data_IF_475727478814
#
_entry.id   IF_475727478814
#
_cell.length_a   1.000
_cell.length_b   1.000
_cell.length_c   1.000
_cell.angle_alpha   90.00
_cell.angle_beta   90.00
_cell.angle_gamma   90.00
#
_symmetry.space_group_name_H-M   'P 1'
#
loop_
_entity.id
_entity.type
_entity.pdbx_description
1 polymer ?
#
# COMPACT_ATOMS: atom_id res chain seq x y z
N UNK A 1 29.57 2.73 39.68
CA UNK A 1 30.37 3.48 38.63
C UNK A 1 29.76 3.66 37.52
N UNK A 2 29.44 5.24 37.72
CA UNK A 2 28.43 5.34 36.65
C UNK A 2 29.10 5.65 35.11
N UNK A 3 28.67 5.39 33.66
CA UNK A 3 28.96 6.31 32.45
C UNK A 3 27.79 6.59 31.78
N UNK A 4 27.40 7.37 31.38
CA UNK A 4 26.45 8.07 30.92
C UNK A 4 26.90 8.23 29.19
N UNK A 5 25.99 7.83 28.08
CA UNK A 5 26.67 8.29 27.01
C UNK A 5 25.58 8.91 26.51
N UNK A 6 25.61 10.37 26.60
CA UNK A 6 24.67 11.52 26.11
C UNK A 6 25.45 11.43 24.37
N UNK A 7 23.91 11.39 23.24
CA UNK A 7 24.45 11.94 22.25
C UNK A 7 23.18 12.32 21.70
N UNK A 8 23.39 13.60 22.27
CA UNK A 8 22.91 14.87 21.17
C UNK A 8 22.57 14.76 19.91
N UNK A 9 21.63 14.44 19.03
CA UNK A 9 21.75 14.58 17.93
C UNK A 9 20.76 16.22 17.78
N UNK A 10 21.02 16.82 17.35
CA UNK A 10 19.44 18.21 17.31
C UNK A 10 18.98 18.13 16.04
N UNK A 11 17.93 17.96 15.68
CA UNK A 11 17.53 17.81 15.06
C UNK A 11 17.01 19.32 14.11
N UNK A 12 17.44 20.06 13.48
CA UNK A 12 17.77 21.37 12.93
C UNK A 12 16.34 20.89 11.74
N UNK A 13 14.94 21.52 12.80
CA UNK A 13 14.01 21.54 11.74
C UNK A 13 13.76 23.54 11.41
N UNK A 14 14.12 22.93 10.22
CA UNK A 14 13.83 24.81 9.50
C UNK A 14 12.19 25.45 9.43
N UNK A 15 12.44 25.79 10.52
CA UNK A 15 10.85 27.04 10.39
C UNK A 15 11.23 27.58 9.17
N UNK A 16 10.14 27.49 8.61
CA UNK A 16 9.73 27.97 7.71
C UNK A 16 8.29 29.24 8.42
N UNK A 17 9.37 30.80 8.84
CA UNK A 17 8.12 31.87 9.25
C UNK A 17 7.67 32.11 8.38
N UNK A 18 6.16 31.67 8.15
CA UNK A 18 5.42 32.49 7.05
C UNK A 18 5.52 34.08 7.92
N UNK A 19 6.08 35.12 6.91
CA UNK A 19 5.55 36.50 7.64
C UNK A 19 4.04 36.84 7.54
N UNK A 20 3.26 37.48 8.36
CA UNK A 20 2.07 37.97 8.32
C UNK A 20 1.82 38.78 7.38
N UNK A 21 0.90 39.43 6.42
CA UNK A 21 0.45 40.32 5.51
C UNK A 21 0.28 41.34 6.52
N UNK A 22 1.25 42.26 6.16
CA UNK A 22 0.72 43.85 6.65
C UNK A 22 -0.54 44.33 6.14
N UNK A 23 -1.54 44.82 7.09
CA UNK A 23 -2.58 45.14 6.82
C UNK A 23 -2.24 46.59 5.56
N UNK A 24 -2.95 46.84 5.25
CA UNK A 24 -2.96 48.19 4.32
C UNK A 24 -3.98 48.94 4.89
N UNK A 25 -3.35 50.10 5.40
CA UNK A 25 -3.81 51.45 5.72
C UNK A 25 -4.93 51.79 4.65
N UNK A 26 -6.31 51.78 4.95
CA UNK A 26 -7.24 52.89 4.08
C UNK A 26 -6.70 54.25 4.40
N UNK A 27 -6.24 54.44 3.34
CA UNK A 27 -6.12 55.96 3.18
C UNK A 27 -7.36 56.59 2.35
N UNK A 28 -8.60 57.50 2.50
CA UNK A 28 -9.33 58.11 2.20
C UNK A 28 -8.57 58.70 0.98
N UNK A 29 -9.07 58.58 -0.49
CA UNK A 29 -8.80 59.27 -1.44
C UNK A 29 -10.12 60.55 -1.51
N UNK A 30 -9.39 61.69 -1.57
CA UNK A 30 -10.20 63.13 -1.47
C UNK A 30 -9.20 63.79 -2.58
N UNK A 31 -10.07 64.52 -3.70
CA UNK A 31 -9.21 65.74 -4.46
C UNK A 31 -8.62 64.63 -5.25
N UNK A 32 -9.09 64.42 -6.60
CA UNK A 32 -8.66 64.16 -7.74
C UNK A 32 -8.75 65.82 -9.02
N UNK A 33 -7.64 66.04 -8.45
CA UNK A 33 -7.13 67.24 -9.83
C UNK A 33 -6.90 66.43 -10.97
N UNK A 34 -7.99 66.85 -12.22
CA UNK A 34 -8.06 66.33 -13.52
C UNK A 34 -6.74 67.18 -14.12
N UNK A 35 -5.62 66.00 -14.18
CA UNK A 35 -4.41 66.00 -15.34
C UNK A 35 -4.19 65.21 -16.07
N UNK A 36 -5.17 65.06 -17.10
CA UNK A 36 -5.39 64.50 -18.29
C UNK A 36 -3.95 65.16 -19.34
N UNK A 37 -2.83 65.65 -18.75
CA UNK A 37 -1.91 66.23 -19.67
C UNK A 37 -1.30 64.87 -20.60
N UNK A 38 -0.74 64.66 -21.84
CA UNK A 38 -0.18 63.77 -22.71
C UNK A 38 0.86 63.23 -21.98
N UNK A 39 1.32 64.05 -20.84
CA UNK A 39 3.06 63.78 -20.12
C UNK A 39 3.16 63.36 -19.10
N UNK A 40 1.60 63.53 -18.19
CA UNK A 40 1.22 62.59 -17.22
C UNK A 40 1.09 61.51 -17.28
N UNK A 41 0.66 60.66 -18.44
CA UNK A 41 0.23 59.33 -19.03
C UNK A 41 1.57 58.55 -19.11
N UNK A 42 2.40 59.86 -20.25
CA UNK A 42 3.40 58.94 -20.39
C UNK A 42 4.71 58.35 -19.37
N UNK A 43 4.43 59.20 -18.14
CA UNK A 43 5.04 59.19 -17.34
C UNK A 43 4.42 58.02 -16.39
N UNK A 44 3.48 58.20 -16.54
CA UNK A 44 2.79 56.75 -15.76
C UNK A 44 3.08 55.30 -16.19
N UNK A 45 3.29 55.77 -17.69
CA UNK A 45 3.44 54.06 -18.43
C UNK A 45 4.82 53.78 -18.15
N UNK A 46 5.80 55.30 -18.29
CA UNK A 46 7.23 54.67 -18.14
C UNK A 46 7.26 53.85 -16.46
N UNK A 47 6.74 54.62 -15.56
CA UNK A 47 6.96 53.55 -14.11
C UNK A 47 6.26 52.27 -14.02
N UNK A 48 5.32 52.35 -14.65
CA UNK A 48 4.49 51.17 -14.77
C UNK A 48 5.36 49.93 -15.61
N UNK A 49 6.15 50.09 -16.49
CA UNK A 49 6.91 49.37 -17.39
C UNK A 49 8.34 49.34 -16.70
N UNK A 50 8.73 49.74 -15.51
CA UNK A 50 9.92 49.82 -14.86
C UNK A 50 9.17 48.62 -14.06
N UNK A 51 8.23 48.56 -13.38
CA UNK A 51 7.30 48.04 -12.18
C UNK A 51 7.61 46.77 -12.86
N UNK A 52 6.90 46.56 -13.97
CA UNK A 52 6.91 45.22 -14.76
C UNK A 52 8.02 44.87 -14.60
N UNK A 53 9.23 45.19 -15.67
CA UNK A 53 10.18 44.61 -15.88
C UNK A 53 11.27 44.56 -14.44
N UNK A 54 11.27 44.72 -12.97
CA UNK A 54 11.58 44.93 -12.18
C UNK A 54 11.14 43.18 -11.57
N UNK A 55 9.81 43.11 -11.63
CA UNK A 55 8.82 42.53 -11.21
C UNK A 55 8.94 40.53 -12.06
N UNK A 56 9.45 41.25 -13.41
CA UNK A 56 9.50 39.97 -14.34
C UNK A 56 11.13 39.93 -14.03
N UNK A 57 12.36 40.21 -13.75
CA UNK A 57 13.15 40.00 -13.03
C UNK A 57 13.40 39.58 -11.94
N UNK A 58 12.49 39.44 -11.04
CA UNK A 58 12.52 38.96 -9.71
C UNK A 58 11.48 37.77 -10.30
N UNK A 59 10.76 37.44 -10.77
CA UNK A 59 9.95 36.01 -11.20
C UNK A 59 11.29 35.34 -12.06
N UNK A 60 12.46 35.70 -13.03
CA UNK A 60 12.99 34.78 -13.38
C UNK A 60 14.12 34.62 -12.41
N UNK A 61 14.71 35.49 -11.53
CA UNK A 61 15.39 34.99 -10.21
C UNK A 61 14.95 34.13 -9.47
N UNK A 62 13.80 34.08 -9.29
CA UNK A 62 12.72 32.34 -8.22
C UNK A 62 12.74 30.95 -9.30
N UNK A 63 12.71 31.38 -10.29
CA UNK A 63 12.80 30.45 -11.33
C UNK A 63 14.13 29.82 -11.22
N UNK A 64 15.09 30.87 -11.27
CA UNK A 64 15.84 30.04 -11.55
C UNK A 64 16.60 29.22 -10.56
N UNK A 65 16.46 29.72 -9.12
CA UNK A 65 16.58 29.13 -7.99
C UNK A 65 15.20 27.89 -7.36
N UNK A 66 14.27 27.93 -8.14
CA UNK A 66 13.55 26.99 -7.91
C UNK A 66 13.92 25.67 -9.09
N UNK A 67 14.66 26.23 -10.09
CA UNK A 67 15.31 24.72 -11.12
C UNK A 67 16.50 24.56 -10.34
N UNK A 68 17.47 25.34 -9.92
CA UNK A 68 18.13 24.94 -9.13
C UNK A 68 18.25 23.89 -7.97
N UNK A 69 17.03 23.93 -7.26
CA UNK A 69 16.45 23.26 -6.30
C UNK A 69 16.11 21.84 -6.58
N UNK A 70 15.59 21.80 -8.11
CA UNK A 70 14.74 20.76 -8.23
C UNK A 70 16.02 20.04 -8.81
N UNK A 71 16.77 20.52 -9.65
CA UNK A 71 17.99 19.83 -10.03
C UNK A 71 18.81 19.06 -8.56
N UNK A 72 18.94 19.80 -8.02
CA UNK A 72 19.34 18.94 -6.54
C UNK A 72 18.80 17.82 -6.24
N UNK A 73 17.08 17.88 -6.27
CA UNK A 73 16.57 16.74 -5.92
C UNK A 73 16.30 15.72 -6.53
N UNK A 74 16.47 16.11 -8.13
CA UNK A 74 17.39 15.14 -9.29
C UNK A 74 18.04 14.10 -8.92
N UNK A 75 19.05 14.97 -8.56
CA UNK A 75 20.56 14.51 -8.26
C UNK A 75 20.24 13.00 -6.96
N UNK A 76 19.92 13.12 -5.85
CA UNK A 76 19.27 12.64 -4.54
C UNK A 76 18.71 11.61 -5.40
N UNK A 77 17.55 12.01 -6.02
CA UNK A 77 16.29 10.93 -6.62
C UNK A 77 17.44 9.54 -6.87
N UNK A 78 18.28 9.80 -8.01
CA UNK A 78 18.83 8.96 -8.59
C UNK A 78 19.82 8.51 -8.19
N UNK A 79 20.56 9.28 -6.66
CA UNK A 79 21.29 8.32 -6.19
C UNK A 79 20.86 7.42 -5.24
N UNK A 80 19.17 7.73 -4.44
CA UNK A 80 19.10 6.87 -4.21
C UNK A 80 18.23 5.73 -4.82
N UNK A 81 17.59 5.86 -6.16
CA UNK A 81 17.48 5.03 -6.84
C UNK A 81 18.58 3.74 -7.12
N UNK A 82 19.86 4.49 -7.46
CA UNK A 82 21.28 3.53 -7.77
C UNK A 82 21.30 2.65 -6.40
N UNK A 83 21.19 3.07 -5.55
CA UNK A 83 21.14 2.35 -3.84
C UNK A 83 20.42 1.47 -3.74
N UNK A 84 19.27 1.36 -4.38
CA UNK A 84 17.97 0.89 -4.17
C UNK A 84 18.61 -0.50 -4.95
N UNK A 85 18.80 -0.03 -6.48
CA UNK A 85 19.06 -1.23 -7.51
C UNK A 85 20.32 -1.81 -6.65
N UNK A 86 21.61 -1.63 -5.94
CA UNK A 86 22.11 -2.28 -5.36
C UNK A 86 21.82 -2.96 -4.74
N UNK A 87 21.09 -2.74 -4.02
CA UNK A 87 20.63 -3.33 -2.46
C UNK A 87 19.09 -4.34 -3.40
N UNK A 88 18.67 -4.27 -3.99
CA UNK A 88 17.85 -5.20 -4.58
C UNK A 88 18.85 -6.43 -5.66
N UNK A 89 19.93 -5.76 -6.24
CA UNK A 89 20.44 -6.62 -6.77
C UNK A 89 21.65 -7.67 -5.96
N UNK A 90 21.90 -7.01 -4.75
CA UNK A 90 22.53 -8.06 -3.68
C UNK A 90 21.55 -8.32 -2.63
N UNK A 91 20.43 -8.43 -2.39
CA UNK A 91 19.57 -9.00 -0.91
C UNK A 91 18.49 -10.05 -2.08
N UNK A 92 18.46 -9.85 -2.87
CA UNK A 92 17.08 -10.42 -3.15
C UNK A 92 18.07 -12.18 -4.20
N UNK A 93 18.54 -11.83 -4.87
CA UNK A 93 19.28 -13.12 -5.56
C UNK A 93 20.10 -13.83 -4.62
N UNK A 94 20.89 -13.30 -3.93
CA UNK A 94 21.79 -14.12 -2.92
C UNK A 94 21.35 -15.20 -1.83
N UNK A 95 20.17 -14.39 -1.04
CA UNK A 95 19.45 -15.20 -0.34
C UNK A 95 18.54 -16.01 -0.89
N UNK A 96 17.87 -15.94 -2.21
CA UNK A 96 16.96 -16.68 -2.57
C UNK A 96 17.79 -18.11 -3.29
N UNK A 97 18.59 -17.54 -4.19
CA UNK A 97 19.93 -18.74 -4.39
C UNK A 97 20.44 -19.54 -3.32
N UNK A 98 21.09 -18.87 -2.34
CA UNK A 98 21.76 -19.66 -1.16
C UNK A 98 20.88 -20.67 -0.35
N UNK A 99 19.69 -19.90 -0.31
CA UNK A 99 18.51 -21.03 0.46
C UNK A 99 18.01 -21.94 -1.04
N UNK A 100 18.24 -21.64 -2.15
CA UNK A 100 17.13 -22.86 -3.04
C UNK A 100 18.26 -23.70 -2.71
N UNK A 101 19.95 -23.22 -3.16
CA UNK A 101 20.91 -24.55 -3.41
C UNK A 101 21.14 -25.00 -1.86
N UNK A 102 21.41 -24.51 -0.65
CA UNK A 102 20.92 -25.09 0.42
C UNK A 102 19.81 -26.95 0.76
N UNK A 103 18.42 -26.30 0.02
CA UNK A 103 17.88 -27.03 -0.23
C UNK A 103 17.61 -28.06 -1.09
N UNK A 104 18.49 -27.71 -2.24
CA UNK A 104 18.58 -28.60 -3.17
C UNK A 104 19.67 -29.36 -2.66
N UNK A 105 21.00 -29.19 -2.17
CA UNK A 105 21.97 -29.65 -1.68
C UNK A 105 21.26 -30.88 -0.35
N UNK A 106 20.04 -30.56 0.38
CA UNK A 106 19.56 -31.26 1.41
C UNK A 106 18.54 -32.29 0.94
N UNK A 107 18.35 -32.02 -0.33
CA UNK A 107 17.21 -33.27 -1.10
C UNK A 107 17.99 -33.81 -1.94
N UNK A 108 19.43 -33.98 -2.31
CA UNK A 108 20.04 -34.43 -3.15
C UNK A 108 20.61 -35.32 -2.06
N UNK A 109 21.10 -34.94 -0.88
CA UNK A 109 21.55 -36.12 0.40
C UNK A 109 20.59 -37.33 0.74
N UNK A 110 20.98 -38.17 -0.01
CA UNK A 110 20.30 -39.62 0.28
C UNK A 110 19.99 -40.24 1.60
N UNK A 111 19.03 -40.46 1.85
CA UNK A 111 18.38 -40.57 3.39
C UNK A 111 19.79 -42.01 4.23
N UNK A 112 20.24 -41.53 5.06
CA UNK A 112 20.56 -42.71 5.80
C UNK A 112 19.39 -42.38 6.95
N UNK A 113 18.20 -43.45 7.41
CA UNK A 113 17.18 -43.62 7.69
C UNK A 113 16.77 -42.48 9.26
N UNK A 114 18.08 -41.95 10.01
CA UNK A 114 17.54 -41.61 11.60
C UNK A 114 17.85 -40.06 11.38
N UNK A 115 18.66 -39.25 10.16
CA UNK A 115 18.20 -37.83 9.87
C UNK A 115 17.17 -37.33 9.18
N UNK A 116 16.33 -38.27 8.52
CA UNK A 116 15.21 -37.60 7.07
C UNK A 116 14.35 -36.85 8.61
N UNK A 117 14.02 -37.19 9.72
CA UNK A 117 13.28 -36.42 10.70
C UNK A 117 13.44 -35.62 10.92
N UNK A 118 14.37 -34.95 11.30
CA UNK A 118 15.67 -33.85 11.80
C UNK A 118 15.64 -33.16 10.59
N UNK A 119 16.10 -32.94 9.84
CA UNK A 119 16.02 -32.66 8.43
C UNK A 119 14.49 -32.21 7.66
N UNK A 120 13.19 -33.06 8.09
CA UNK A 120 11.99 -32.97 7.57
C UNK A 120 11.49 -31.42 8.09
N UNK A 121 11.87 -31.31 9.90
CA UNK A 121 11.74 -30.44 10.69
C UNK A 121 12.36 -29.16 10.18
N UNK A 122 13.47 -28.73 9.82
CA UNK A 122 14.33 -27.83 9.90
C UNK A 122 13.58 -27.44 8.43
N UNK A 123 13.17 -28.23 7.37
CA UNK A 123 12.89 -27.71 6.56
C UNK A 123 11.43 -27.12 6.34
N UNK A 124 10.58 -27.73 7.17
CA UNK A 124 9.29 -27.31 7.77
C UNK A 124 9.01 -26.17 8.40
N UNK A 125 10.16 -25.45 9.35
CA UNK A 125 10.58 -24.56 10.43
C UNK A 125 11.00 -23.12 8.95
N UNK A 126 11.96 -23.78 8.57
CA UNK A 126 12.35 -22.48 7.30
C UNK A 126 11.43 -22.18 6.69
N UNK A 127 10.77 -23.43 5.56
CA UNK A 127 8.95 -22.88 5.24
C UNK A 127 7.95 -21.77 5.82
N UNK A 128 8.07 -22.10 7.04
CA UNK A 128 7.34 -21.69 7.65
C UNK A 128 8.07 -19.68 8.22
N UNK A 129 9.11 -19.91 8.35
CA UNK A 129 9.93 -18.62 8.61
C UNK A 129 9.87 -17.34 7.25
N UNK A 130 9.87 -18.09 6.09
CA UNK A 130 9.64 -17.41 4.60
C UNK A 130 8.66 -17.20 4.80
N UNK A 131 7.54 -17.93 4.62
CA UNK A 131 5.93 -17.60 4.57
C UNK A 131 5.68 -16.04 5.35
N UNK A 132 6.09 -16.17 6.63
CA UNK A 132 5.70 -15.27 7.88
C UNK A 132 6.80 -14.02 7.20
N UNK A 133 7.73 -14.40 6.32
CA UNK A 133 8.70 -12.68 6.07
C UNK A 133 7.66 -12.41 4.64
N UNK A 134 7.84 -13.36 4.35
CA UNK A 134 6.45 -12.82 2.79
C UNK A 134 5.09 -12.29 3.09
N UNK A 135 4.66 -13.05 4.47
CA UNK A 135 3.12 -12.00 4.49
C UNK A 135 3.68 -10.64 5.41
N UNK A 136 4.73 -10.80 6.08
CA UNK A 136 5.25 -9.39 6.74
C UNK A 136 5.38 -8.41 5.37
N UNK A 137 5.89 -8.35 4.28
CA UNK A 137 5.96 -7.73 3.14
C UNK A 137 4.97 -7.58 2.60
N UNK A 138 3.89 -7.79 2.45
CA UNK A 138 2.30 -7.90 2.24
C UNK A 138 1.40 -6.88 3.00
N UNK A 139 2.07 -6.01 4.03
CA UNK A 139 1.20 -5.67 5.51
C UNK A 139 0.28 -4.63 4.83
N UNK A 140 1.13 -3.78 3.94
CA UNK A 140 0.80 -2.79 3.44
C UNK A 140 -0.52 -2.91 1.89
N UNK A 141 -0.53 -4.22 1.72
CA UNK A 141 -1.21 -4.88 0.41
C UNK A 141 -2.49 -5.17 1.10
N UNK A 142 -3.90 -4.75 0.24
CA UNK A 142 -5.31 -5.13 -0.01
C UNK A 142 -5.66 -5.74 -1.22
N UNK A 143 -6.03 -7.16 -1.13
CA UNK A 143 -6.57 -7.90 -2.20
C UNK A 143 -8.27 -7.18 -2.26
N UNK A 144 -8.53 -6.32 -3.33
CA UNK A 144 -10.44 -6.44 -4.00
C UNK A 144 -11.12 -7.43 -4.61
N UNK A 145 -11.86 -8.15 -4.40
CA UNK A 145 -11.87 -9.52 -5.12
C UNK A 145 -13.52 -9.07 -5.90
N UNK A 146 -13.88 -9.70 -7.21
CA UNK A 146 -15.24 -9.56 -7.51
C UNK A 146 -15.47 -8.24 -8.11
N UNK A 147 -14.55 -8.01 -8.55
CA UNK A 147 -14.75 -6.41 -9.88
C UNK A 147 -14.48 -7.12 -11.50
N UNK A 148 -15.16 -7.20 -12.22
CA UNK A 148 -15.19 -7.94 -13.26
C UNK A 148 -14.00 -6.97 -13.95
N UNK A 149 -12.89 -7.62 -15.20
CA UNK A 149 -11.86 -6.66 -15.51
C UNK A 149 -12.71 -6.32 -16.86
N UNK A 150 -11.69 -5.02 -17.09
CA UNK A 150 -12.30 -4.42 -18.89
C UNK A 150 -11.17 -4.28 -19.18
N UNK A 151 -10.84 -4.09 -20.63
CA UNK A 151 -9.41 -3.72 -21.25
C UNK A 151 -9.23 -2.30 -20.98
N UNK A 152 -8.01 -1.93 -20.85
CA UNK A 152 -7.74 -0.40 -20.94
C UNK A 152 -8.03 0.31 -19.08
N UNK A 153 -8.62 -1.11 -18.10
CA UNK A 153 -9.40 0.08 -16.64
C UNK A 153 -7.58 0.54 -16.42
N UNK A 154 -8.21 1.61 -15.57
CA UNK A 154 -6.76 1.90 -14.42
C UNK A 154 -7.20 1.24 -13.21
N UNK A 155 -6.36 0.70 -12.70
CA UNK A 155 -6.81 -0.27 -11.42
C UNK A 155 -6.30 0.69 -10.16
N UNK A 156 -5.93 1.74 -10.51
CA UNK A 156 -5.37 2.89 -9.41
C UNK A 156 -6.89 3.83 -9.11
N UNK A 157 -7.54 3.64 -9.97
CA UNK A 157 -8.73 4.48 -10.78
C UNK A 157 -10.29 3.71 -9.84
N UNK A 158 -10.05 2.74 -10.28
CA UNK A 158 -10.71 1.70 -9.68
C UNK A 158 -10.16 1.70 -8.09
N UNK A 159 -9.28 1.27 -7.29
CA UNK A 159 -8.90 1.46 -6.05
C UNK A 159 -9.89 2.89 -5.27
N UNK A 160 -9.63 3.60 -5.97
CA UNK A 160 -10.11 5.08 -5.59
C UNK A 160 -11.23 5.27 -5.16
N UNK A 161 -12.33 4.87 -6.50
CA UNK A 161 -13.54 4.48 -6.37
C UNK A 161 -14.17 3.56 -5.52
N UNK A 162 -13.45 2.41 -5.58
CA UNK A 162 -13.91 1.14 -4.49
C UNK A 162 -13.75 2.12 -2.57
N UNK A 163 -12.76 2.70 -2.54
CA UNK A 163 -12.29 3.56 -1.12
C UNK A 163 -13.70 4.20 -0.91
N UNK A 164 -13.98 5.20 -2.19
CA UNK A 164 -15.06 6.28 -1.87
C UNK A 164 -16.45 5.63 -1.94
N UNK A 165 -16.83 4.40 -2.53
CA UNK A 165 -17.90 3.58 -2.28
C UNK A 165 -17.97 3.15 -0.87
N UNK A 166 -17.07 2.85 0.14
CA UNK A 166 -17.08 2.60 0.95
C UNK A 166 -16.79 3.53 2.32
N UNK A 167 -17.01 4.62 1.63
CA UNK A 167 -17.24 6.03 2.45
C UNK A 167 -15.76 6.58 2.87
N UNK A 168 -14.22 6.12 2.44
CA UNK A 168 -13.36 6.56 3.07
C UNK A 168 -12.39 7.57 1.24
N UNK A 169 -11.82 8.40 2.22
CA UNK A 169 -11.41 9.14 1.22
C UNK A 169 -10.24 8.53 1.22
N UNK A 170 -9.60 8.62 -0.03
CA UNK A 170 -8.37 7.48 -0.71
C UNK A 170 -7.71 8.71 -1.78
N UNK A 171 -6.68 9.34 -1.17
CA UNK A 171 -5.86 9.92 -2.87
C UNK A 171 -5.07 9.07 -3.55
N UNK A 172 -4.17 9.81 -4.51
CA UNK A 172 -3.41 8.89 -5.44
C UNK A 172 -2.18 8.93 -4.52
N UNK A 173 -1.68 9.96 -4.46
CA UNK A 173 -0.41 9.40 -3.57
C UNK A 173 -0.55 8.65 -1.77
N UNK A 174 -1.57 7.95 -1.47
CA UNK A 174 -1.50 6.96 -0.62
C UNK A 174 -1.56 5.74 -1.56
N UNK A 175 -1.51 5.27 -2.94
CA UNK A 175 -0.83 4.45 -3.42
C UNK A 175 -0.08 4.58 -3.98
N UNK A 176 0.75 3.33 -3.62
CA UNK A 176 2.13 2.83 -4.00
C UNK A 176 2.14 2.11 -5.56
N UNK A 177 0.75 1.16 -5.93
CA UNK A 177 0.62 0.52 -7.14
C UNK A 177 -0.67 -0.44 -6.84
N UNK A 178 -1.93 -0.12 -7.91
CA UNK A 178 -2.61 -1.34 -8.16
C UNK A 178 -2.99 -2.08 -9.15
N UNK A 179 -2.74 -3.64 -9.29
CA UNK A 179 -2.47 -4.28 -10.27
C UNK A 179 -3.07 -5.23 -10.04
N UNK A 180 -3.63 -6.58 -11.30
CA UNK A 180 -4.87 -7.18 -11.40
C UNK A 180 -3.43 -8.78 -10.53
N UNK A 181 -4.17 -9.43 -9.87
CA UNK A 181 -3.15 -10.53 -9.39
C UNK A 181 -2.85 -11.82 -10.38
N UNK A 182 -1.91 -11.85 -10.99
CA UNK A 182 -1.36 -13.13 -11.80
C UNK A 182 -1.65 -12.50 -13.47
N UNK A 183 -1.54 -13.90 -14.27
CA UNK A 183 -1.26 -13.24 -15.81
C UNK A 183 -3.04 -13.00 -16.19
N UNK A 184 -2.60 -12.09 -16.99
CA UNK A 184 -4.43 -11.60 -17.93
C UNK A 184 -4.31 -13.26 -18.88
N UNK A 185 -6.15 -13.43 -18.29
CA UNK A 185 -7.15 -14.45 -18.54
C UNK A 185 -7.04 -14.55 -19.85
N UNK A 186 -6.95 -15.73 -21.21
CA UNK A 186 -8.10 -14.81 -22.16
C UNK A 186 -9.58 -15.85 -21.40
N UNK A 187 -10.78 -15.02 -21.51
CA UNK A 187 -12.05 -15.18 -20.63
C UNK A 187 -12.47 -16.74 -22.23
N UNK A 188 -11.81 -17.86 -21.79
CA UNK A 188 -12.49 -19.16 -22.02
C UNK A 188 -13.28 -19.39 -20.88
N UNK A 189 -14.49 -19.52 -21.22
CA UNK A 189 -15.42 -20.13 -20.43
C UNK A 189 -14.84 -21.98 -19.97
N UNK A 190 -14.67 -22.03 -18.41
CA UNK A 190 -14.47 -23.84 -17.97
C UNK A 190 -15.06 -24.68 -18.84
N UNK A 191 -14.41 -26.28 -19.22
CA UNK A 191 -15.20 -26.64 -19.65
C UNK A 191 -16.86 -27.03 -19.03
N UNK A 192 -16.99 -26.62 -18.30
CA UNK A 192 -18.49 -26.71 -17.60
C UNK A 192 -19.59 -25.70 -17.66
N UNK A 193 -18.75 -24.67 -18.99
CA UNK A 193 -19.48 -22.96 -18.75
C UNK A 193 -19.56 -22.73 -17.52
N UNK A 194 -18.99 -22.32 -16.71
CA UNK A 194 -18.61 -21.55 -15.52
C UNK A 194 -17.92 -20.33 -15.76
N UNK A 195 -18.47 -19.30 -15.53
CA UNK A 195 -17.46 -18.48 -15.63
C UNK A 195 -16.19 -18.04 -14.76
N UNK A 196 -15.01 -18.02 -14.74
CA UNK A 196 -13.91 -17.72 -13.88
C UNK A 196 -14.59 -16.39 -12.88
N UNK A 197 -13.96 -16.49 -11.68
CA UNK A 197 -13.97 -15.05 -10.67
C UNK A 197 -12.88 -14.24 -11.57
N UNK A 198 -13.55 -13.21 -11.97
CA UNK A 198 -12.44 -12.39 -12.23
C UNK A 198 -11.47 -12.01 -11.47
N UNK A 199 -10.18 -11.36 -11.95
CA UNK A 199 -8.75 -11.76 -11.18
C UNK A 199 -8.97 -10.17 -9.83
N UNK A 200 -8.39 -10.88 -8.66
CA UNK A 200 -8.68 -9.56 -7.88
C UNK A 200 -7.35 -8.73 -8.21
N UNK A 201 -7.81 -7.42 -7.73
CA UNK A 201 -6.85 -6.68 -7.76
C UNK A 201 -6.22 -6.13 -6.26
N UNK A 202 -4.85 -6.15 -6.50
CA UNK A 202 -3.95 -6.11 -5.34
C UNK A 202 -3.33 -4.17 -5.25
N UNK A 203 -3.91 -3.85 -4.03
CA UNK A 203 -3.68 -2.62 -3.88
C UNK A 203 -1.98 -2.68 -2.93
N UNK A 204 -1.03 -1.56 -2.97
CA UNK A 204 -0.16 -1.78 -2.61
C UNK A 204 -0.47 0.03 -1.76
N UNK A 205 -0.68 0.46 -0.49
CA UNK A 205 -0.58 1.61 0.02
C UNK A 205 0.98 1.55 0.99
N UNK A 206 0.88 3.19 0.55
CA UNK A 206 1.88 3.82 0.98
C UNK A 206 2.05 3.82 3.11
N UNK A 207 0.70 3.30 3.59
CA UNK A 207 0.86 3.77 5.03
C UNK A 207 -0.22 2.45 5.19
N UNK A 208 0.69 2.00 6.77
CA UNK A 208 -0.26 0.90 7.04
C UNK A 208 -1.84 1.31 7.56
N UNK A 209 -1.62 2.69 8.47
CA UNK A 209 -2.83 3.44 8.85
C UNK A 209 -4.03 3.60 7.85
N UNK A 210 -3.68 3.76 6.37
CA UNK A 210 -4.42 3.93 5.49
C UNK A 210 -5.15 2.88 5.45
N UNK A 211 -3.99 1.26 5.12
CA UNK A 211 -4.64 -0.12 5.05
C UNK A 211 -5.61 0.03 5.75
N UNK A 212 -5.60 0.01 7.05
CA UNK A 212 -6.21 -0.67 8.40
C UNK A 212 -7.84 0.28 8.37
N UNK A 213 -7.17 1.85 7.63
CA UNK A 213 -9.08 2.34 7.85
C UNK A 213 -9.29 1.62 6.80
N UNK A 214 -8.98 1.00 5.37
CA UNK A 214 -9.51 0.62 4.29
C UNK A 214 -10.70 -0.30 4.47
N UNK A 215 -9.68 -1.27 5.14
CA UNK A 215 -10.36 -2.43 5.93
C UNK A 215 -11.32 -2.23 7.43
N UNK A 216 -10.79 -1.37 7.67
CA UNK A 216 -11.97 -1.39 8.68
C UNK A 216 -13.90 -0.48 8.17
N UNK A 217 -13.72 0.49 7.25
CA UNK A 217 -14.30 0.93 6.48
C UNK A 217 -15.14 -0.18 5.32
N UNK A 218 -14.48 -1.27 4.84
CA UNK A 218 -15.05 -2.45 4.42
C UNK A 218 -15.64 -3.46 5.37
N UNK A 219 -15.46 -3.37 6.40
CA UNK A 219 -15.61 -3.99 7.67
C UNK A 219 -17.03 -3.64 7.68
N UNK A 220 -17.48 -2.29 7.97
CA UNK A 220 -18.83 -1.92 8.22
C UNK A 220 -19.45 -1.40 7.22
N UNK A 221 -19.54 -1.44 5.61
CA UNK A 221 -19.96 -1.39 4.90
C UNK A 221 -19.71 -2.53 3.80
N UNK A 222 -20.23 -3.84 4.30
CA UNK A 222 -20.36 -5.23 3.66
C UNK A 222 -21.60 -4.74 3.21
N UNK A 223 -21.61 -5.57 2.09
CA UNK A 223 -22.59 -5.59 0.91
C UNK A 223 -22.14 -4.67 -0.16
N UNK A 224 -21.30 -3.67 -0.03
CA UNK A 224 -21.35 -2.72 -1.14
C UNK A 224 -20.61 -3.56 -2.31
N UNK A 225 -21.69 -2.72 -3.80
CA UNK A 225 -21.56 -3.57 -4.78
C UNK A 225 -20.97 -2.89 -5.41
N UNK A 226 -20.53 -2.73 -6.88
CA UNK A 226 -20.22 -2.57 -8.27
C UNK A 226 -20.48 -1.76 -9.26
N UNK A 227 -21.69 -0.97 -8.39
CA UNK A 227 -22.92 -0.09 -9.09
C UNK A 227 -21.65 1.45 -8.83
N UNK A 228 -21.81 1.86 -9.78
CA UNK A 228 -20.92 3.46 -10.36
C UNK A 228 -19.41 3.18 -9.75
N UNK A 229 -18.97 1.67 -9.94
CA UNK A 229 -17.30 1.56 -9.78
C UNK A 229 -17.46 1.08 -11.26
N UNK A 230 -17.83 -0.23 -11.78
CA UNK A 230 -17.54 -0.31 -13.09
C UNK A 230 -18.67 -0.43 -13.97
N UNK A 231 -18.85 0.19 -15.14
CA UNK A 231 -20.24 -0.02 -15.63
C UNK A 231 -20.47 -1.69 -16.45
N UNK A 232 -21.30 -2.32 -15.69
CA UNK A 232 -21.59 -3.65 -15.86
C UNK A 232 -22.92 -3.83 -16.06
N UNK A 233 -23.45 -4.85 -16.56
CA UNK A 233 -25.04 -5.19 -16.82
C UNK A 233 -25.79 -5.36 -15.77
N UNK A 234 -25.25 -6.12 -14.59
CA UNK A 234 -25.86 -6.45 -13.25
C UNK A 234 -24.43 -5.87 -12.09
N UNK A 235 -25.19 -5.51 -11.28
CA UNK A 235 -24.28 -5.20 -10.14
C UNK A 235 -23.88 -6.24 -9.11
N UNK A 236 -22.89 -6.60 -8.96
CA UNK A 236 -22.37 -7.58 -8.12
C UNK A 236 -21.49 -7.13 -6.96
N UNK A 237 -21.41 -7.74 -5.97
CA UNK A 237 -20.92 -7.49 -4.28
C UNK A 237 -19.22 -7.65 -4.73
N UNK A 238 -18.46 -6.90 -4.21
CA UNK A 238 -16.85 -6.87 -3.70
C UNK A 238 -16.71 -7.19 -2.93
N UNK A 239 -15.29 -7.58 -2.73
CA UNK A 239 -14.56 -7.24 -0.97
C UNK A 239 -13.37 -6.79 -1.02
N UNK A 240 -13.29 -6.02 0.05
CA UNK A 240 -11.61 -5.59 0.05
C UNK A 240 -11.58 -6.60 1.41
N UNK A 241 -9.96 -7.84 1.21
CA UNK A 241 -9.63 -8.06 2.23
C UNK A 241 -7.85 -7.87 2.29
N UNK A 242 -7.31 -8.31 3.30
CA UNK A 242 -5.98 -8.23 3.62
C UNK A 242 -5.38 -8.93 2.38
N UNK A 243 -4.20 -8.97 1.87
CA UNK A 243 -3.53 -9.81 0.93
C UNK A 243 -3.00 -10.79 1.47
N UNK A 244 -3.02 -11.92 1.59
CA UNK A 244 -2.13 -13.51 2.29
C UNK A 244 -1.09 -13.93 1.29
N UNK A 245 -0.44 -14.49 1.55
CA UNK A 245 0.63 -15.37 1.13
C UNK A 245 -0.25 -16.84 0.49
N UNK A 246 0.01 -17.26 -0.37
CA UNK A 246 -0.74 -18.68 -1.08
C UNK A 246 -0.94 -19.20 0.04
N UNK A 247 0.04 -19.76 0.58
CA UNK A 247 -0.08 -20.59 1.70
C UNK A 247 -0.86 -19.93 2.95
N UNK A 248 -0.91 -18.90 3.02
CA UNK A 248 -2.01 -18.09 4.40
C UNK A 248 -3.30 -18.50 3.59
N UNK A 249 -3.55 -18.14 2.56
CA UNK A 249 -4.84 -17.88 1.84
C UNK A 249 -5.60 -19.44 1.71
N UNK A 250 -4.37 -20.34 1.13
CA UNK A 250 -4.85 -22.04 1.39
C UNK A 250 -5.39 -22.64 2.95
N UNK A 251 -4.24 -22.05 3.95
CA UNK A 251 -4.41 -22.10 5.66
C UNK A 251 -5.88 -21.79 5.87
N UNK A 252 -6.18 -20.56 4.93
CA UNK A 252 -7.73 -19.65 5.81
C UNK A 252 -8.82 -20.54 5.25
N UNK A 253 -8.73 -20.68 3.73
CA UNK A 253 -9.86 -21.31 3.23
C UNK A 253 -10.21 -22.84 4.03
N UNK A 254 -8.97 -23.23 4.30
CA UNK A 254 -9.57 -25.07 4.93
C UNK A 254 -9.87 -24.49 6.63
N UNK A 255 -9.34 -23.60 7.16
CA UNK A 255 -9.78 -23.59 8.65
C UNK A 255 -11.30 -22.76 8.32
N UNK A 256 -11.53 -22.10 7.50
CA UNK A 256 -12.91 -21.27 7.17
C UNK A 256 -14.25 -23.03 7.16
N UNK A 257 -13.68 -23.66 6.52
CA UNK A 257 -14.52 -25.00 5.90
C UNK A 257 -14.84 -25.70 6.92
N UNK A 258 -13.47 -26.33 8.02
CA UNK A 258 -13.55 -27.01 9.29
C UNK A 258 -14.01 -26.15 9.99
N UNK A 259 -13.90 -24.92 10.15
CA UNK A 259 -14.85 -24.06 11.26
C UNK A 259 -16.49 -24.10 11.41
N UNK A 260 -17.11 -23.98 9.83
CA UNK A 260 -17.93 -24.50 9.48
C UNK A 260 -18.88 -25.51 10.30
N UNK A 261 -18.10 -26.64 9.35
CA UNK A 261 -18.39 -28.23 9.89
C UNK A 261 -18.37 -28.51 11.51
N UNK A 262 -17.57 -27.76 11.96
CA UNK A 262 -17.41 -28.27 13.12
C UNK A 262 -18.38 -27.11 14.15
N UNK A 263 -18.75 -26.09 13.87
CA UNK A 263 -19.37 -25.18 14.70
C UNK A 263 -18.66 -23.94 15.70
N UNK A 264 -17.69 -23.80 14.58
CA UNK A 264 -16.79 -22.55 15.24
C UNK A 264 -17.36 -21.26 14.69
N UNK A 265 -17.80 -20.07 15.86
CA UNK A 265 -18.42 -19.70 15.09
C UNK A 265 -17.69 -17.68 14.76
N UNK A 266 -16.18 -18.07 14.77
CA UNK A 266 -14.99 -17.05 13.90
C UNK A 266 -14.18 -17.74 13.57
N UNK A 267 -13.86 -17.20 12.55
CA UNK A 267 -12.58 -17.32 12.26
C UNK A 267 -12.52 -16.17 10.95
N UNK A 268 -11.07 -15.71 11.27
CA UNK A 268 -10.55 -14.29 10.62
C UNK A 268 -9.64 -14.23 10.72
N UNK A 269 -8.97 -13.22 9.49
CA UNK A 269 -7.38 -12.52 9.41
C UNK A 269 -7.39 -11.11 10.07
N UNK A 270 -5.98 -11.19 11.25
CA UNK A 270 -5.56 -9.43 11.15
C UNK A 270 -4.11 -9.98 11.32
N UNK A 271 -3.31 -8.69 10.51
CA UNK A 271 -2.30 -8.45 9.87
C UNK A 271 -1.54 -9.79 9.27
N UNK A 272 -2.43 -10.27 8.11
CA UNK A 272 -1.93 -11.86 7.21
C UNK A 272 -2.15 -13.09 8.27
N UNK A 273 -2.27 -13.03 9.76
CA UNK A 273 -2.62 -13.88 10.57
C UNK A 273 -3.83 -14.51 10.77
N UNK A 274 -3.92 -16.01 10.92
CA UNK A 274 -4.90 -16.30 10.87
C UNK A 274 -4.92 -16.66 11.98
N UNK A 275 -6.95 -16.38 12.53
CA UNK A 275 -7.36 -16.72 13.92
C UNK A 275 -8.56 -17.51 13.83
N UNK A 276 -8.95 -18.26 14.86
CA UNK A 276 -10.35 -18.79 15.16
C UNK A 276 -10.74 -19.16 16.55
N UNK A 277 -11.75 -18.75 16.72
CA UNK A 277 -12.65 -18.95 17.84
C UNK A 277 -14.08 -19.41 18.06
N UNK A 278 -13.91 -20.39 18.60
CA UNK A 278 -15.07 -21.52 19.00
C UNK A 278 -16.61 -21.38 19.25
N UNK A 279 -16.79 -19.91 20.21
CA UNK A 279 -18.05 -18.71 20.81
C UNK A 279 -17.39 -17.84 21.36
N UNK A 280 -18.56 -16.75 21.67
CA UNK A 280 -18.21 -15.70 22.32
C UNK A 280 -17.39 -16.20 24.01
N UNK A 281 -16.02 -15.52 24.14
CA UNK A 281 -15.50 -15.21 25.61
C UNK A 281 -14.74 -16.85 25.03
N UNK A 282 -14.51 -17.51 24.41
CA UNK A 282 -13.76 -18.74 24.53
C UNK A 282 -12.57 -18.33 24.24
N UNK A 283 -11.30 -18.67 24.14
CA UNK A 283 -9.99 -18.77 24.08
C UNK A 283 -9.85 -18.48 22.52
N UNK A 284 -9.26 -17.66 21.94
CA UNK A 284 -8.65 -17.63 20.43
C UNK A 284 -7.32 -18.40 20.02
N UNK A 285 -7.48 -18.83 19.34
CA UNK A 285 -6.48 -19.93 18.58
C UNK A 285 -6.11 -19.13 17.60
N UNK A 286 -4.79 -19.21 17.37
CA UNK A 286 -3.86 -18.71 16.13
C UNK A 286 -3.63 -20.02 15.53
N UNK A 287 -3.73 -20.19 14.43
CA UNK A 287 -3.19 -21.37 12.89
C UNK A 287 -2.43 -20.60 11.88
N UNK A 288 -1.07 -21.55 12.46
CA UNK A 288 -0.10 -21.41 11.83
C UNK A 288 0.50 -22.29 10.50
N UNK A 289 -0.04 -23.77 10.81
CA UNK A 289 0.38 -24.54 10.47
C UNK A 289 -0.95 -25.62 9.82
N UNK A 290 -0.94 -26.44 8.99
CA UNK A 290 -2.10 -27.41 8.78
C UNK A 290 -2.09 -28.28 10.02
N UNK A 291 -1.07 -28.54 10.73
CA UNK A 291 -0.97 -29.29 11.76
C UNK A 291 -2.13 -28.75 13.35
N UNK A 292 -1.76 -27.14 13.19
CA UNK A 292 -2.70 -26.27 14.20
C UNK A 292 -4.23 -27.07 14.00
N UNK A 293 -4.31 -26.92 12.41
CA UNK A 293 -5.91 -27.26 12.28
C UNK A 293 -6.59 -28.27 13.10
N UNK A 294 -5.73 -29.48 13.12
CA UNK A 294 -5.99 -31.06 13.38
C UNK A 294 -5.97 -30.92 14.81
N UNK A 295 -4.95 -30.18 15.48
CA UNK A 295 -4.85 -29.75 17.13
C UNK A 295 -6.36 -29.65 17.32
N UNK A 296 -6.79 -27.71 16.86
CA UNK A 296 -7.88 -27.13 17.15
C UNK A 296 -9.44 -28.28 16.74
N UNK A 297 -9.06 -28.18 15.63
CA UNK A 297 -10.41 -29.07 15.28
C UNK A 297 -10.56 -30.48 14.92
N UNK A 298 -9.38 -30.96 15.26
CA UNK A 298 -9.55 -32.79 15.03
C UNK A 298 -9.93 -33.46 16.58
N UNK A 299 -10.09 -32.80 17.44
CA UNK A 299 -10.59 -33.45 18.83
C UNK A 299 -12.02 -33.11 18.91
N UNK A 300 -12.86 -32.88 18.49
CA UNK A 300 -14.36 -32.70 17.88
C UNK A 300 -15.23 -33.88 18.20
N UNK A 301 -14.92 -35.58 18.52
CA UNK A 301 -14.88 -36.55 18.20
C UNK A 301 -15.03 -37.21 19.23
N UNK A 302 -15.75 -36.68 20.40
CA UNK A 302 -16.23 -37.26 21.56
C UNK A 302 -17.42 -36.68 21.93
#
# INVERSE_FOLDING_TARGET
MSQNYETSEEDEFMNVTVRPSSKKEHKSFEDADDDSSPKSLARQVKLLGELVTREMSSMRQELSRLNLTISGFDKRVSSIEERLDILEQKILPDNRMELQERLEKLEKRSPAEDNSVAESVIISQLRLELNEREQDNMLNDVEIAGLDEKSGESTINIALLVAKKIGLSLEERDIVSAERLGPRRIIADDAAGQRRPPRAIVVRLARRSVRDDLLRAARVRRGADTSGIIEAVQSKRFYVNERLTAANKHLFYKTRELGRRDGWRYVWTKDGRIYARRKDGSEVCRIRTPNDITKFFGNGTV
#
